data_IF_556148297208
#
_entry.id   IF_556148297208
#
_cell.length_a   1.000
_cell.length_b   1.000
_cell.length_c   1.000
_cell.angle_alpha   90.00
_cell.angle_beta   90.00
_cell.angle_gamma   90.00
#
_symmetry.space_group_name_H-M   'P 1'
#
loop_
_entity.id
_entity.type
_entity.pdbx_description
1 polymer ?
#
# COMPACT_ATOMS: atom_id res chain seq x y z
N UNK A 1 13.96 9.12 25.69
CA UNK A 1 14.36 8.48 24.04
C UNK A 1 12.91 8.76 23.54
N UNK A 2 13.10 9.34 22.31
CA UNK A 2 11.39 9.38 21.95
C UNK A 2 11.12 7.97 21.54
N UNK A 3 10.02 7.38 21.63
CA UNK A 3 9.36 6.33 21.36
C UNK A 3 8.50 6.87 19.39
N UNK A 4 8.21 5.74 18.61
CA UNK A 4 7.88 6.29 17.06
C UNK A 4 7.15 4.54 16.78
N UNK A 5 5.93 4.35 16.76
CA UNK A 5 5.59 3.22 16.17
C UNK A 5 4.28 3.40 14.84
N UNK A 6 4.74 2.47 13.71
CA UNK A 6 3.56 2.51 13.03
C UNK A 6 3.81 2.20 11.72
N UNK A 7 3.36 2.93 10.54
CA UNK A 7 3.45 2.35 9.03
C UNK A 7 4.59 2.42 8.80
N UNK A 8 4.68 1.27 7.74
CA UNK A 8 5.93 0.99 7.07
C UNK A 8 6.36 1.32 5.94
N UNK A 9 5.31 2.45 5.81
CA UNK A 9 5.11 2.71 4.66
C UNK A 9 5.99 4.16 5.30
N UNK A 10 5.99 4.69 6.35
CA UNK A 10 6.56 6.25 6.67
C UNK A 10 7.60 5.78 7.63
N UNK A 11 8.01 4.88 7.61
CA UNK A 11 9.44 4.09 8.44
C UNK A 11 10.50 4.38 8.23
N UNK A 12 11.04 4.08 6.62
CA UNK A 12 12.36 4.57 6.02
C UNK A 12 12.29 6.38 6.23
N UNK A 13 11.44 6.88 6.23
CA UNK A 13 11.14 8.11 6.50
C UNK A 13 11.70 8.94 7.79
N UNK A 14 11.05 7.98 8.17
CA UNK A 14 11.20 8.43 9.86
C UNK A 14 12.69 7.95 10.24
N UNK A 15 13.27 6.74 9.89
CA UNK A 15 14.08 6.44 10.18
C UNK A 15 15.59 7.46 9.63
N UNK A 16 15.57 8.02 8.70
CA UNK A 16 16.24 9.07 8.31
C UNK A 16 16.49 10.34 8.93
N UNK A 17 15.12 10.67 9.47
CA UNK A 17 14.65 11.86 10.65
C UNK A 17 15.74 11.39 11.82
N UNK A 18 15.44 10.35 12.25
CA UNK A 18 16.01 9.59 13.58
C UNK A 18 17.51 10.08 13.85
N UNK A 19 18.51 9.12 12.36
CA UNK A 19 19.78 9.58 12.36
C UNK A 19 20.27 11.03 12.00
N UNK A 20 19.69 11.92 11.57
CA UNK A 20 19.95 12.95 11.31
C UNK A 20 19.80 14.00 12.44
N UNK A 21 18.47 13.56 13.24
CA UNK A 21 18.98 14.01 15.21
C UNK A 21 20.22 13.59 15.93
N UNK A 22 20.32 12.37 15.73
CA UNK A 22 21.30 12.09 15.64
C UNK A 22 22.57 12.49 15.86
N UNK A 23 22.88 12.16 14.40
CA UNK A 23 24.14 13.62 13.88
C UNK A 23 24.08 15.14 14.21
N UNK A 24 23.26 15.76 14.56
CA UNK A 24 22.86 16.80 15.54
C UNK A 24 23.08 16.94 16.73
N UNK A 25 23.47 15.78 17.42
CA UNK A 25 23.44 15.84 18.66
C UNK A 25 22.69 15.46 19.40
N UNK A 26 21.06 15.28 19.14
CA UNK A 26 20.06 14.38 20.19
C UNK A 26 19.71 13.25 20.26
N UNK A 27 19.30 12.67 21.09
CA UNK A 27 19.59 11.37 21.30
C UNK A 27 18.40 10.40 20.13
N UNK A 28 18.64 9.51 19.67
CA UNK A 28 18.19 9.10 18.57
C UNK A 28 16.90 8.47 18.61
N UNK A 29 15.55 8.85 18.54
CA UNK A 29 14.74 8.48 18.70
C UNK A 29 14.36 6.93 18.14
N UNK A 30 13.91 6.17 19.10
CA UNK A 30 13.61 4.75 18.74
C UNK A 30 12.79 4.69 17.52
N UNK A 31 12.32 4.22 16.40
CA UNK A 31 11.39 3.83 15.48
C UNK A 31 11.24 2.30 15.12
N UNK A 32 9.90 1.90 15.55
CA UNK A 32 9.60 0.56 14.92
C UNK A 32 8.54 0.38 14.22
N UNK A 33 7.79 -0.38 13.21
CA UNK A 33 7.46 -0.47 12.31
C UNK A 33 6.59 -1.60 12.53
N UNK A 34 5.29 -1.38 12.63
CA UNK A 34 4.07 -1.81 13.29
C UNK A 34 3.02 -2.45 12.60
N UNK A 35 3.27 -1.61 11.31
CA UNK A 35 1.82 -1.21 10.91
C UNK A 35 1.26 -0.60 11.28
N UNK A 36 -0.13 0.91 10.36
CA UNK A 36 -0.65 1.85 10.25
C UNK A 36 -1.39 0.97 12.23
N UNK A 37 -2.52 0.57 11.09
CA UNK A 37 -3.38 -0.36 12.57
C UNK A 37 -2.57 -0.91 13.90
N UNK A 38 -1.58 -1.44 14.02
CA UNK A 38 -0.72 -1.70 15.07
C UNK A 38 -0.29 -0.77 16.09
N UNK A 39 0.57 0.30 15.27
CA UNK A 39 0.86 1.34 16.08
C UNK A 39 -0.48 2.53 16.00
N UNK A 40 -1.54 2.62 16.02
CA UNK A 40 -2.89 3.30 16.62
C UNK A 40 -2.79 2.74 17.72
N UNK A 41 -3.10 0.99 17.72
CA UNK A 41 -3.66 0.38 19.27
C UNK A 41 -2.44 0.31 19.97
N UNK A 42 -1.28 0.91 19.57
CA UNK A 42 -0.06 0.53 20.59
C UNK A 42 -0.11 2.05 20.96
N UNK A 43 -0.25 3.31 20.10
CA UNK A 43 -0.44 4.58 20.81
C UNK A 43 -1.72 4.79 21.94
N UNK A 44 -2.87 4.56 21.44
CA UNK A 44 -4.02 4.69 21.90
C UNK A 44 -4.12 3.66 23.22
N UNK A 45 -2.92 2.59 23.33
CA UNK A 45 -2.95 1.85 24.63
C UNK A 45 -3.35 3.07 26.13
N UNK A 46 -2.38 4.54 26.28
CA UNK A 46 -2.57 4.96 27.24
C UNK A 46 -1.17 6.27 27.37
N UNK A 47 -1.10 6.95 28.45
CA UNK A 47 -0.14 7.93 28.25
C UNK A 47 0.70 7.38 29.43
N UNK A 48 2.31 7.74 29.45
CA UNK A 48 3.16 6.84 30.26
C UNK A 48 4.71 7.08 29.61
N UNK A 49 5.74 6.46 30.28
CA UNK A 49 6.66 6.45 29.59
C UNK A 49 7.21 5.01 28.91
N UNK A 50 5.71 3.86 29.19
CA UNK A 50 6.37 2.65 28.55
C UNK A 50 5.37 3.23 27.29
N UNK A 51 4.61 3.91 26.83
CA UNK A 51 3.95 4.29 26.01
C UNK A 51 4.74 5.13 24.51
N UNK A 52 4.07 5.08 23.16
CA UNK A 52 5.05 5.64 22.11
C UNK A 52 4.68 6.98 22.62
N UNK A 53 5.36 7.69 22.02
CA UNK A 53 5.02 9.29 21.69
C UNK A 53 4.82 9.98 20.42
N UNK A 54 4.76 9.00 19.41
CA UNK A 54 4.06 9.62 17.53
C UNK A 54 3.75 7.97 17.40
N UNK A 55 2.72 8.07 16.27
CA UNK A 55 2.57 6.67 15.63
C UNK A 55 2.32 7.37 14.23
N UNK A 56 2.90 6.52 13.47
CA UNK A 56 3.20 6.85 12.23
C UNK A 56 2.05 6.12 10.97
N UNK A 57 1.23 7.09 10.02
CA UNK A 57 -0.02 6.06 9.75
C UNK A 57 0.34 6.88 8.23
N UNK A 58 0.00 5.39 7.87
CA UNK A 58 -0.54 5.85 6.01
C UNK A 58 -1.63 6.04 5.78
N UNK A 59 -2.82 6.85 6.80
CA UNK A 59 -4.07 6.46 6.85
C UNK A 59 -4.33 7.91 7.93
N UNK A 60 -5.90 8.52 7.68
CA UNK A 60 -5.96 9.10 8.76
C UNK A 60 -6.55 8.26 10.10
N UNK A 61 -6.66 8.87 11.20
CA UNK A 61 -6.91 7.65 11.98
C UNK A 61 -8.94 8.15 11.77
N UNK A 62 -8.87 6.58 12.58
CA UNK A 62 -10.16 6.22 12.14
C UNK A 62 -11.38 6.36 13.85
N UNK A 63 -12.53 6.51 13.86
CA UNK A 63 -13.09 6.92 14.55
C UNK A 63 -12.93 6.41 15.86
N UNK A 64 -12.86 4.72 15.69
CA UNK A 64 -12.73 3.91 16.61
C UNK A 64 -11.37 3.56 17.35
N UNK A 65 -10.31 4.24 17.15
CA UNK A 65 -8.91 4.55 17.01
C UNK A 65 -9.07 5.91 18.15
N UNK A 66 -10.01 6.85 17.89
CA UNK A 66 -10.17 7.74 18.55
C UNK A 66 -10.65 7.28 19.71
N UNK A 67 -11.71 6.89 19.63
CA UNK A 67 -12.84 6.22 21.15
C UNK A 67 -11.65 5.45 21.89
N UNK A 68 -10.71 4.06 21.29
CA UNK A 68 -9.74 3.80 22.38
C UNK A 68 -8.79 4.77 22.80
N UNK A 69 -8.23 5.85 22.18
CA UNK A 69 -7.01 6.70 22.75
C UNK A 69 -7.86 7.28 23.72
N UNK A 70 -9.22 7.94 23.89
CA UNK A 70 -9.78 8.93 24.60
C UNK A 70 -9.86 7.77 26.04
N UNK A 71 -10.72 6.23 25.31
CA UNK A 71 -11.04 5.08 26.42
C UNK A 71 -9.54 5.17 27.50
N UNK A 72 -8.42 5.41 27.05
CA UNK A 72 -7.47 5.59 27.68
C UNK A 72 -6.43 6.38 28.25
N UNK A 73 -7.23 7.64 27.98
CA UNK A 73 -6.45 8.97 28.22
C UNK A 73 -5.80 9.25 27.57
N UNK A 74 -6.00 9.26 26.43
CA UNK A 74 -5.13 10.23 25.34
C UNK A 74 -6.38 10.71 24.62
N UNK A 75 -6.54 12.46 25.19
CA UNK A 75 -7.30 12.63 24.97
C UNK A 75 -7.17 13.72 23.41
N UNK A 76 -5.90 14.72 23.23
CA UNK A 76 -5.25 14.99 22.87
C UNK A 76 -4.51 14.49 21.45
N UNK A 77 -4.93 14.40 20.20
CA UNK A 77 -4.42 13.69 19.39
C UNK A 77 -4.07 15.04 17.96
N UNK A 78 -2.64 15.20 18.08
CA UNK A 78 -2.57 15.75 17.00
C UNK A 78 -1.68 14.96 15.40
N UNK A 79 -2.62 15.40 14.24
CA UNK A 79 -2.55 14.91 12.87
C UNK A 79 -1.13 15.95 12.19
N UNK A 80 -0.24 15.44 12.01
CA UNK A 80 0.70 15.95 11.21
C UNK A 80 1.24 15.34 10.17
N UNK A 81 0.78 15.62 8.73
CA UNK A 81 1.08 15.63 7.19
C UNK A 81 2.14 15.53 6.80
N UNK A 82 2.63 14.73 6.75
CA UNK A 82 4.26 14.61 6.55
C UNK A 82 4.49 14.55 5.08
N UNK A 83 3.91 13.94 3.99
CA UNK A 83 4.01 14.04 2.40
C UNK A 83 2.66 13.31 1.98
N UNK A 84 2.65 13.02 1.01
CA UNK A 84 1.55 11.92 0.36
C UNK A 84 2.21 10.87 -0.56
N UNK A 85 1.72 9.77 -0.91
CA UNK A 85 2.03 8.57 -1.06
C UNK A 85 0.59 8.60 -2.53
N UNK A 86 1.06 7.72 -3.33
CA UNK A 86 0.54 7.24 -4.61
C UNK A 86 0.84 5.92 -4.94
N UNK A 87 0.26 4.80 -5.47
CA UNK A 87 0.60 3.41 -5.73
C UNK A 87 0.09 3.06 -6.69
N UNK A 88 0.86 2.81 -7.86
CA UNK A 88 1.21 2.45 -9.09
C UNK A 88 0.94 0.87 -9.79
N UNK A 89 -0.02 0.64 -10.59
CA UNK A 89 -0.21 -0.47 -11.29
C UNK A 89 0.36 -0.33 -12.55
N UNK A 90 1.84 -1.35 -12.94
CA UNK A 90 2.50 -1.17 -14.15
C UNK A 90 2.64 -2.07 -14.52
N UNK A 91 3.65 -2.03 -15.85
CA UNK A 91 3.87 -2.93 -16.35
C UNK A 91 4.93 -2.50 -17.41
N UNK A 92 6.05 -3.21 -18.62
CA UNK A 92 6.82 -2.55 -19.38
C UNK A 92 6.31 -1.45 -20.24
N UNK A 93 7.21 -0.43 -19.99
CA UNK A 93 6.85 0.56 -21.15
C UNK A 93 6.82 0.36 -22.28
N UNK A 94 6.70 -0.29 -23.18
CA UNK A 94 6.34 -0.54 -24.25
C UNK A 94 5.01 -1.13 -25.01
N UNK A 95 4.46 -1.38 -23.53
CA UNK A 95 3.15 -1.60 -23.64
C UNK A 95 1.66 -0.80 -23.72
N UNK A 96 1.18 -1.48 -23.79
CA UNK A 96 -0.48 -0.52 -24.26
C UNK A 96 -0.58 0.09 -22.56
N UNK A 97 -1.53 1.23 -22.84
CA UNK A 97 -1.83 1.16 -21.21
C UNK A 97 -3.31 0.85 -21.49
N UNK A 98 -3.77 0.65 -20.22
CA UNK A 98 -4.81 -0.14 -20.49
C UNK A 98 -5.83 0.48 -19.11
N UNK A 99 -6.76 0.40 -19.15
CA UNK A 99 -7.68 0.55 -17.98
C UNK A 99 -9.09 -0.51 -16.99
N UNK A 100 -8.13 -0.86 -15.63
CA UNK A 100 -8.59 -1.72 -14.77
C UNK A 100 -9.89 -1.20 -14.11
N UNK A 101 -10.86 -1.79 -13.89
CA UNK A 101 -11.38 -1.31 -12.55
C UNK A 101 -11.11 -2.24 -11.46
N UNK A 102 -11.25 -1.36 -10.16
CA UNK A 102 -10.64 -2.09 -8.67
C UNK A 102 -11.43 -3.76 -8.59
N UNK A 103 -12.39 -3.60 -9.08
CA UNK A 103 -13.51 -5.37 -9.22
C UNK A 103 -12.32 -6.42 -10.16
N UNK A 104 -12.06 -5.87 -11.32
CA UNK A 104 -11.49 -7.00 -12.06
C UNK A 104 -9.92 -6.52 -11.37
N UNK A 105 -9.35 -5.68 -10.98
CA UNK A 105 -8.02 -6.32 -10.28
C UNK A 105 -8.48 -7.03 -8.88
N UNK A 106 -9.18 -7.19 -8.11
CA UNK A 106 -9.83 -8.35 -6.76
C UNK A 106 -10.43 -9.28 -7.68
N UNK A 107 -10.72 -9.51 -8.64
CA UNK A 107 -10.98 -10.86 -9.45
C UNK A 107 -9.65 -11.69 -9.81
N UNK A 108 -8.85 -10.65 -10.11
CA UNK A 108 -7.47 -11.46 -10.85
C UNK A 108 -6.74 -11.94 -9.30
N UNK A 109 -6.91 -11.34 -8.56
CA UNK A 109 -5.89 -11.24 -7.59
C UNK A 109 -6.17 -12.07 -6.10
N UNK A 110 -7.86 -11.86 -5.43
CA UNK A 110 -8.27 -11.97 -4.69
C UNK A 110 -8.35 -13.51 -4.14
N UNK A 111 -8.15 -14.28 -3.06
CA UNK A 111 -8.07 -15.91 -3.00
C UNK A 111 -9.57 -16.18 -2.98
N UNK A 112 -10.53 -15.23 -2.51
CA UNK A 112 -11.98 -15.46 -2.87
C UNK A 112 -12.68 -15.37 -3.96
N UNK A 113 -11.93 -14.52 -5.81
CA UNK A 113 -12.05 -14.71 -6.60
C UNK A 113 -12.28 -15.61 -6.99
N UNK A 114 -12.83 -15.17 -8.27
CA UNK A 114 -12.50 -16.41 -9.39
C UNK A 114 -11.41 -17.17 -9.90
N UNK A 115 -10.33 -16.95 -9.59
CA UNK A 115 -9.14 -17.45 -10.10
C UNK A 115 -8.92 -17.32 -11.77
N UNK A 116 -9.12 -16.32 -12.54
CA UNK A 116 -9.24 -16.35 -13.83
C UNK A 116 -7.60 -16.67 -14.31
N UNK A 117 -7.66 -17.43 -15.28
CA UNK A 117 -5.67 -17.98 -16.02
C UNK A 117 -5.30 -16.01 -16.33
N UNK A 118 -6.28 -15.76 -17.57
CA UNK A 118 -5.93 -15.16 -18.12
C UNK A 118 -6.68 -13.45 -17.40
N UNK A 119 -5.90 -12.54 -18.23
CA UNK A 119 -6.92 -11.37 -17.88
C UNK A 119 -8.40 -11.29 -18.94
N UNK A 120 -8.26 -11.43 -19.79
CA UNK A 120 -9.14 -12.02 -21.20
C UNK A 120 -10.07 -12.56 -20.39
N UNK A 121 -10.18 -13.81 -19.40
CA UNK A 121 -11.34 -14.29 -18.99
C UNK A 121 -12.17 -13.48 -17.97
N UNK A 122 -11.51 -12.42 -17.47
CA UNK A 122 -12.49 -11.11 -16.82
C UNK A 122 -13.11 -10.31 -17.69
N UNK A 123 -12.60 -9.90 -18.64
CA UNK A 123 -13.12 -9.08 -19.80
C UNK A 123 -12.48 -9.41 -20.63
N UNK A 124 -13.26 -8.84 -22.20
CA UNK A 124 -12.42 -9.41 -23.24
C UNK A 124 -11.59 -9.04 -23.84
N UNK A 125 -12.01 -6.83 -23.27
CA UNK A 125 -11.52 -5.59 -23.80
C UNK A 125 -10.00 -5.98 -22.70
N UNK A 126 -9.53 -6.59 -22.00
CA UNK A 126 -8.26 -6.92 -21.67
C UNK A 126 -7.58 -7.82 -22.14
N UNK A 127 -5.90 -7.76 -22.07
CA UNK A 127 -5.02 -8.01 -22.45
C UNK A 127 -5.52 -9.82 -22.66
N UNK A 128 -5.00 -10.35 -23.74
CA UNK A 128 -4.91 -12.04 -23.77
C UNK A 128 -3.77 -12.81 -23.67
N UNK A 129 -3.68 -12.66 -22.25
CA UNK A 129 -2.07 -13.53 -21.49
C UNK A 129 -2.38 -13.60 -20.40
N UNK A 130 -1.31 -14.45 -19.53
CA UNK A 130 -1.44 -15.08 -18.11
C UNK A 130 -1.46 -13.47 -17.56
N UNK A 131 -2.20 -13.82 -16.37
CA UNK A 131 -2.44 -12.88 -14.70
C UNK A 131 -0.99 -13.44 -14.30
N UNK A 132 0.04 -12.42 -14.02
CA UNK A 132 0.91 -12.42 -13.37
C UNK A 132 1.53 -11.15 -12.84
N UNK A 133 1.26 -11.00 -11.04
CA UNK A 133 1.27 -9.51 -11.28
C UNK A 133 2.77 -9.41 -9.62
N UNK A 134 3.97 -9.01 -9.86
CA UNK A 134 4.37 -9.11 -8.59
C UNK A 134 4.29 -7.71 -7.80
N UNK A 135 4.20 -8.20 -6.34
CA UNK A 135 3.82 -7.40 -5.36
C UNK A 135 4.81 -7.32 -3.94
N UNK A 136 4.63 -6.49 -3.66
CA UNK A 136 5.31 -6.27 -2.31
C UNK A 136 5.26 -7.44 -1.03
N UNK A 137 6.10 -7.65 0.02
CA UNK A 137 5.73 -8.46 0.53
C UNK A 137 4.91 -7.74 1.77
N UNK A 138 4.48 -8.91 2.32
CA UNK A 138 3.25 -8.76 3.51
C UNK A 138 3.31 -7.26 4.29
N UNK A 139 4.81 -7.34 4.61
CA UNK A 139 5.04 -5.97 5.63
C UNK A 139 5.40 -4.87 5.24
N UNK A 140 5.70 -4.72 3.83
CA UNK A 140 5.05 -3.69 2.88
C UNK A 140 4.18 -2.59 2.71
N UNK A 141 5.03 -1.60 2.97
CA UNK A 141 3.40 -0.53 3.55
C UNK A 141 2.58 -0.06 2.29
N UNK A 142 3.18 -0.54 0.85
CA UNK A 142 2.79 -0.57 -0.30
C UNK A 142 1.78 -1.53 -0.43
N UNK A 143 1.74 -2.39 0.24
CA UNK A 143 0.85 -4.15 0.04
C UNK A 143 0.01 -3.31 0.92
N UNK A 144 0.07 -2.55 2.41
CA UNK A 144 -1.15 -2.42 2.72
C UNK A 144 -2.01 -1.41 2.19
N UNK A 145 -1.23 -0.39 1.60
CA UNK A 145 -2.11 0.62 0.73
C UNK A 145 -2.60 -0.29 -0.37
N UNK A 146 -2.07 -1.15 -1.07
CA UNK A 146 -2.72 -1.58 -2.57
C UNK A 146 -4.00 -2.24 -1.14
N UNK A 147 -4.21 -3.05 -0.04
CA UNK A 147 -5.09 -3.65 0.15
C UNK A 147 -6.25 -2.41 0.76
N UNK A 148 -6.05 -1.57 1.07
CA UNK A 148 -7.21 -0.80 1.40
C UNK A 148 -7.89 -0.09 -0.02
N UNK A 149 -6.67 0.56 -0.80
CA UNK A 149 -7.39 1.02 -1.76
C UNK A 149 -8.09 0.70 -2.79
N UNK A 150 -7.62 -0.79 -3.19
CA UNK A 150 -8.07 -1.59 -4.30
C UNK A 150 -9.08 -2.68 -4.00
N UNK A 151 -7.72 -3.64 -3.15
CA UNK A 151 -8.51 -5.15 -2.94
C UNK A 151 -9.62 -4.79 -1.94
N UNK A 152 -9.82 -4.15 -0.98
CA UNK A 152 -10.85 -3.98 -0.48
C UNK A 152 -11.95 -3.25 -1.08
N UNK A 153 -12.04 -2.40 -1.81
CA UNK A 153 -12.76 -1.32 -2.41
C UNK A 153 -13.45 -2.21 -4.06
N UNK A 154 -12.49 -3.00 -4.11
CA UNK A 154 -12.81 -4.34 -5.51
C UNK A 154 -13.71 -5.29 -4.93
N UNK A 155 -13.62 -5.58 -3.63
CA UNK A 155 -14.70 -6.81 -2.81
C UNK A 155 -15.82 -6.54 -3.10
N UNK A 156 -16.85 -7.55 -3.98
CA UNK A 156 -18.21 -7.35 -4.16
C UNK A 156 -18.97 -7.37 -2.90
N UNK A 157 -19.69 -6.52 -2.56
CA UNK A 157 -20.35 -6.25 -1.12
C UNK A 157 -21.04 -7.40 -0.36
N UNK A 158 -21.27 -7.91 -1.50
CA UNK A 158 -21.79 -9.88 -0.76
C UNK A 158 -20.68 -10.40 0.24
N UNK A 159 -19.61 -10.71 -0.82
CA UNK A 159 -18.58 -11.14 0.19
C UNK A 159 -18.03 -10.67 1.28
N UNK A 160 -17.90 -8.86 0.99
CA UNK A 160 -17.53 -8.43 2.13
C UNK A 160 -18.11 -8.57 3.17
N UNK A 161 -19.61 -8.39 3.24
CA UNK A 161 -20.14 -8.52 4.07
C UNK A 161 -20.18 -9.73 5.04
N UNK A 162 -20.27 -10.68 3.89
CA UNK A 162 -20.28 -12.28 4.43
C UNK A 162 -18.60 -12.80 4.64
N UNK A 163 -17.65 -12.52 4.63
CA UNK A 163 -16.49 -13.27 4.49
C UNK A 163 -15.35 -12.02 5.87
N UNK A 164 -16.04 -10.44 5.51
CA UNK A 164 -15.09 -9.90 6.55
C UNK A 164 -13.85 -9.06 5.14
N UNK A 165 -13.65 -8.11 5.63
CA UNK A 165 -12.28 -7.05 4.81
C UNK A 165 -11.07 -8.22 4.99
N UNK A 166 -10.62 -8.65 6.17
CA UNK A 166 -9.41 -9.25 5.91
C UNK A 166 -9.28 -10.38 4.83
N UNK A 167 -10.51 -11.10 4.89
CA UNK A 167 -10.77 -12.21 3.83
C UNK A 167 -10.64 -11.88 2.07
N UNK A 168 -11.18 -10.87 2.26
CA UNK A 168 -10.92 -9.58 0.92
C UNK A 168 -9.89 -9.79 0.78
N UNK A 169 -8.72 -9.28 1.18
CA UNK A 169 -7.51 -8.50 1.07
C UNK A 169 -6.50 -9.79 0.98
N UNK A 170 -6.67 -11.19 1.15
CA UNK A 170 -6.48 -12.32 0.83
C UNK A 170 -5.85 -12.56 -0.63
N UNK A 171 -5.18 -12.52 -0.70
CA UNK A 171 -4.40 -12.77 -2.59
C UNK A 171 -4.39 -14.47 -2.46
N UNK A 172 -4.40 -14.76 -3.81
CA UNK A 172 -4.32 -16.48 -4.02
C UNK A 172 -3.13 -16.44 -4.05
N UNK A 173 -2.16 -17.74 -4.01
CA UNK A 173 -1.38 -18.34 -3.52
C UNK A 173 -1.01 -19.15 -5.08
N UNK A 174 -1.46 -19.53 -5.92
CA UNK A 174 -1.44 -20.64 -7.45
C UNK A 174 -0.62 -20.37 -8.17
N UNK A 175 0.61 -19.27 -8.29
CA UNK A 175 1.37 -18.71 -8.99
C UNK A 175 1.37 -17.22 -9.63
N UNK A 176 -0.15 -17.15 -9.60
CA UNK A 176 -0.71 -16.03 -10.64
C UNK A 176 0.10 -14.50 -9.33
N UNK A 177 0.35 -14.28 -8.66
CA UNK A 177 0.69 -13.53 -7.42
C UNK A 177 2.29 -14.21 -7.05
N UNK A 178 3.36 -12.63 -7.33
CA UNK A 178 4.48 -13.23 -7.04
C UNK A 178 4.87 -12.54 -6.17
N UNK A 179 5.34 -12.57 -5.14
CA UNK A 179 6.22 -11.24 -4.10
C UNK A 179 7.37 -11.57 -4.91
N UNK A 180 7.74 -10.34 -4.68
CA UNK A 180 9.14 -9.23 -5.37
C UNK A 180 10.28 -9.03 -4.43
N UNK A 181 9.64 -9.12 -3.40
CA UNK A 181 10.72 -8.15 -2.37
C UNK A 181 10.85 -6.41 -2.11
N UNK A 182 11.06 -6.59 -0.96
CA UNK A 182 11.00 -4.70 -1.12
C UNK A 182 11.91 -3.86 -2.31
N UNK A 183 12.54 -4.51 -2.66
CA UNK A 183 13.34 -4.30 -4.01
C UNK A 183 12.84 -3.68 -5.21
N UNK A 184 12.43 -2.46 -5.39
CA UNK A 184 11.27 -2.05 -6.47
C UNK A 184 12.31 -2.34 -7.31
N UNK A 185 13.63 -1.95 -7.46
CA UNK A 185 14.22 -1.63 -8.80
C UNK A 185 14.09 -3.87 -9.54
N UNK A 186 14.54 -4.37 -8.68
CA UNK A 186 14.29 -5.63 -9.27
C UNK A 186 12.56 -5.90 -10.02
N UNK A 187 11.83 -5.33 -9.40
CA UNK A 187 10.71 -5.48 -10.13
C UNK A 187 10.43 -5.20 -11.52
N UNK A 188 11.17 -3.69 -11.45
CA UNK A 188 11.26 -3.13 -12.92
C UNK A 188 12.24 -3.72 -14.10
N UNK A 189 13.28 -4.53 -13.31
CA UNK A 189 14.34 -5.37 -14.06
C UNK A 189 13.39 -6.34 -14.66
N UNK A 190 12.13 -6.90 -13.83
CA UNK A 190 12.00 -8.38 -14.00
C UNK A 190 10.56 -7.84 -15.05
N UNK A 191 10.08 -6.54 -15.33
CA UNK A 191 9.00 -6.00 -15.89
C UNK A 191 9.72 -5.83 -17.04
N UNK A 192 10.73 -5.61 -17.36
CA UNK A 192 11.76 -5.05 -18.90
C UNK A 192 12.14 -6.37 -19.63
N UNK A 193 11.95 -7.62 -18.45
CA UNK A 193 12.64 -8.83 -19.35
C UNK A 193 11.26 -9.72 -19.52
N UNK A 194 10.02 -9.53 -19.34
CA UNK A 194 8.90 -10.06 -18.95
C UNK A 194 7.68 -8.95 -19.60
N UNK A 195 7.00 -9.08 -21.24
CA UNK A 195 6.45 -7.36 -21.28
C UNK A 195 4.74 -8.25 -20.61
N UNK A 196 4.61 -9.13 -20.33
CA UNK A 196 3.34 -9.47 -19.84
C UNK A 196 2.92 -9.76 -18.59
N UNK A 197 4.24 -9.43 -17.84
CA UNK A 197 4.02 -8.98 -15.90
C UNK A 197 3.62 -7.94 -15.77
N UNK A 198 2.88 -7.87 -14.77
CA UNK A 198 2.82 -6.30 -13.93
C UNK A 198 3.58 -6.29 -12.79
N UNK A 199 3.60 -5.00 -12.09
CA UNK A 199 4.40 -4.80 -10.44
C UNK A 199 3.03 -3.88 -10.20
N UNK A 200 3.16 -4.13 -9.11
CA UNK A 200 3.05 -3.03 -7.61
C UNK A 200 3.87 -2.13 -6.93
N UNK A 201 4.00 -0.78 -7.56
CA UNK A 201 5.48 -0.22 -6.37
C UNK A 201 4.66 1.49 -6.37
N UNK A 202 5.59 1.86 -5.34
CA UNK A 202 4.84 3.68 -4.63
C UNK A 202 4.79 4.47 -6.04
N UNK A 203 4.52 5.55 -6.06
CA UNK A 203 4.32 6.80 -7.03
C UNK A 203 5.60 7.18 -7.34
N UNK A 204 6.51 7.40 -6.20
CA UNK A 204 7.89 8.02 -6.60
C UNK A 204 9.08 7.14 -7.43
N UNK A 205 8.96 6.29 -7.54
CA UNK A 205 9.77 4.92 -7.97
C UNK A 205 9.07 4.72 -9.15
N UNK A 206 7.68 4.66 -9.60
CA UNK A 206 7.14 4.69 -10.96
C UNK A 206 7.35 6.29 -11.88
N UNK A 207 7.88 7.15 -10.98
CA UNK A 207 8.01 8.53 -11.67
C UNK A 207 9.33 8.61 -12.10
N UNK A 208 10.39 7.90 -11.36
CA UNK A 208 11.81 8.22 -11.33
C UNK A 208 12.27 6.83 -12.57
N UNK A 209 11.07 6.21 -13.07
CA UNK A 209 11.22 5.16 -13.48
C UNK A 209 10.10 5.59 -15.08
N UNK A 210 9.87 6.42 -15.48
CA UNK A 210 8.44 6.48 -16.07
C UNK A 210 9.06 6.20 -17.78
N UNK A 211 10.76 5.55 -18.15
CA UNK A 211 11.19 5.59 -19.13
C UNK A 211 11.09 3.90 -19.50
N UNK A 212 10.73 3.01 -18.11
CA UNK A 212 10.98 1.86 -18.45
C UNK A 212 9.72 1.31 -17.84
N UNK A 213 8.45 2.06 -17.29
CA UNK A 213 7.60 1.31 -17.18
C UNK A 213 6.18 2.27 -17.13
N UNK A 214 5.16 1.93 -18.05
CA UNK A 214 3.86 2.55 -17.79
C UNK A 214 2.65 2.30 -16.77
N UNK A 215 2.53 2.95 -15.74
CA UNK A 215 1.22 2.67 -15.30
C UNK A 215 -0.31 2.90 -15.91
N UNK A 216 -1.02 2.21 -15.81
CA UNK A 216 -1.88 1.95 -16.07
C UNK A 216 -3.21 2.59 -15.30
N UNK A 217 -4.50 2.94 -15.53
CA UNK A 217 -5.39 3.58 -15.25
C UNK A 217 -6.24 2.90 -14.35
N UNK A 218 -6.58 3.29 -13.11
CA UNK A 218 -7.84 2.16 -12.20
C UNK A 218 -8.85 3.14 -12.09
N UNK A 219 -10.37 3.15 -12.74
CA UNK A 219 -11.58 3.46 -12.91
C UNK A 219 -11.27 4.34 -13.77
N UNK A 220 -10.57 4.70 -14.74
CA UNK A 220 -10.58 5.29 -15.89
C UNK A 220 -9.62 6.79 -14.61
N UNK A 221 -8.86 6.77 -13.75
CA UNK A 221 -7.90 7.78 -13.30
C UNK A 221 -6.82 7.37 -13.66
N UNK A 222 -5.53 8.55 -14.06
CA UNK A 222 -4.34 8.12 -14.02
C UNK A 222 -3.60 9.16 -13.01
N UNK A 223 -2.70 8.09 -12.61
CA UNK A 223 -1.76 8.35 -11.81
C UNK A 223 -0.95 9.67 -11.86
N UNK A 224 -1.34 10.11 -11.05
CA UNK A 224 0.06 11.81 -10.87
C UNK A 224 0.16 12.47 -10.17
N UNK A 225 1.23 13.17 -9.78
CA UNK A 225 1.51 14.28 -8.28
C UNK A 225 0.02 14.91 -7.95
N UNK A 226 -0.29 15.27 -8.75
CA UNK A 226 -1.72 16.26 -8.92
C UNK A 226 -2.69 15.70 -8.46
N UNK A 227 -3.47 14.61 -9.09
CA UNK A 227 -4.34 13.42 -8.49
C UNK A 227 -4.12 12.95 -7.11
N UNK A 228 -2.88 12.61 -6.82
CA UNK A 228 -2.20 12.03 -5.22
C UNK A 228 -2.35 13.31 -4.41
N UNK A 229 -2.40 14.61 -4.66
CA UNK A 229 -2.43 15.76 -3.44
C UNK A 229 -3.92 16.21 -3.69
N UNK A 230 -4.77 16.44 -4.76
CA UNK A 230 -6.27 16.04 -4.79
C UNK A 230 -6.88 15.12 -3.81
N UNK A 231 -6.36 13.86 -4.22
CA UNK A 231 -7.10 12.92 -4.06
C UNK A 231 -8.31 12.21 -4.85
N UNK A 232 -8.25 12.54 -6.20
CA UNK A 232 -8.84 12.36 -7.06
C UNK A 232 -8.55 10.92 -7.77
N UNK A 233 -7.07 10.38 -7.50
CA UNK A 233 -6.34 9.28 -7.50
C UNK A 233 -6.56 8.18 -6.11
#
# INVERSE_FOLDING_TARGET
SISVVGSSTVYPFATVVAERMSNEGFRAPVVESTGTGGGMKIFCGGIGTNTPDFTNASRAIKQKEIELCHKNGVTEINEIIVGLDGIAFVQNGDQPKVNFTKEQLWQAMAELGPHPKKWSDIDPSLPDYEISIMVPPPTSGTRDAWHSLVMKKGCPKDILEKEGKKKCNLMREDGAIIEAGENDTLIVQKLQGDNEKFGIFGYSYYDSNRDKAIAHTIEGVEISLEGIQDGSY
#
